data_IF_748097111307
#
_entry.id   IF_748097111307
#
_cell.length_a   1.000
_cell.length_b   1.000
_cell.length_c   1.000
_cell.angle_alpha   90.00
_cell.angle_beta   90.00
_cell.angle_gamma   90.00
#
_symmetry.space_group_name_H-M   'P 1'
#
loop_
_entity.id
_entity.type
_entity.pdbx_description
1 polymer ?
#
# COMPACT_ATOMS: atom_id res chain seq x y z
N UNK A 1 -15.84 -8.64 -15.87
CA UNK A 1 -15.18 -8.20 -14.53
C UNK A 1 -13.79 -7.29 -14.70
N UNK A 2 -14.43 -6.46 -15.21
CA UNK A 2 -13.46 -5.50 -15.33
C UNK A 2 -13.69 -3.88 -15.53
N UNK A 3 -14.56 -3.73 -14.19
CA UNK A 3 -15.33 -2.40 -14.04
C UNK A 3 -14.55 -1.76 -12.86
N UNK A 4 -13.95 -2.67 -11.78
CA UNK A 4 -13.80 -2.11 -10.59
C UNK A 4 -12.20 -1.62 -10.27
N UNK A 5 -11.74 -2.30 -10.94
CA UNK A 5 -9.95 -1.73 -11.54
C UNK A 5 -10.30 -0.10 -11.76
N UNK A 6 -11.11 0.18 -12.59
CA UNK A 6 -10.96 1.77 -13.27
C UNK A 6 -11.37 2.71 -12.14
N UNK A 7 -12.10 1.75 -11.00
CA UNK A 7 -12.55 3.48 -9.87
C UNK A 7 -11.23 3.31 -9.20
N UNK A 8 -10.49 3.00 -8.82
CA UNK A 8 -9.64 2.88 -7.44
C UNK A 8 -8.19 3.92 -7.60
N UNK A 9 -7.74 3.78 -8.96
CA UNK A 9 -7.27 4.69 -10.05
C UNK A 9 -7.51 6.15 -10.27
N UNK A 10 -9.33 5.99 -10.76
CA UNK A 10 -9.95 7.13 -10.74
C UNK A 10 -10.28 7.88 -9.64
N UNK A 11 -10.53 7.25 -8.36
CA UNK A 11 -10.94 7.95 -7.55
C UNK A 11 -9.04 8.83 -6.62
N UNK A 12 -7.81 8.26 -6.87
CA UNK A 12 -6.75 8.83 -6.65
C UNK A 12 -6.38 10.07 -7.45
N UNK A 13 -6.68 9.86 -8.86
CA UNK A 13 -6.80 10.80 -9.97
C UNK A 13 -7.92 12.01 -9.55
N UNK A 14 -9.08 11.56 -8.95
CA UNK A 14 -9.64 12.96 -8.58
C UNK A 14 -9.21 13.87 -7.60
N UNK A 15 -8.41 12.99 -6.80
CA UNK A 15 -8.09 13.29 -5.54
C UNK A 15 -6.79 14.02 -5.45
N UNK A 16 -5.97 13.67 -6.61
CA UNK A 16 -4.87 14.18 -6.94
C UNK A 16 -4.29 15.61 -6.38
N UNK A 17 -5.49 16.58 -6.61
CA UNK A 17 -5.10 17.61 -6.11
C UNK A 17 -5.21 17.80 -4.36
N UNK A 18 -5.21 17.03 -3.81
CA UNK A 18 -5.26 17.08 -2.02
C UNK A 18 -3.47 16.96 -2.16
N UNK A 19 -3.13 15.87 -2.86
CA UNK A 19 -1.69 15.55 -2.52
C UNK A 19 -0.08 16.61 -2.49
N UNK A 20 -1.30 17.66 -1.97
CA UNK A 20 0.11 19.31 -1.29
C UNK A 20 0.39 19.13 -0.14
N UNK A 21 0.10 18.45 0.36
CA UNK A 21 0.70 18.21 2.10
C UNK A 21 1.09 16.90 2.79
N UNK A 22 1.69 16.69 3.33
CA UNK A 22 2.09 14.94 3.68
C UNK A 22 0.64 14.61 3.94
N UNK A 23 0.28 13.30 3.18
CA UNK A 23 -0.64 12.18 3.06
C UNK A 23 -0.68 11.31 3.84
N UNK A 24 -1.66 10.60 4.15
CA UNK A 24 -1.70 9.18 4.22
C UNK A 24 -3.01 8.90 2.65
N UNK A 25 -2.11 7.51 2.13
CA UNK A 25 -3.32 6.84 1.55
C UNK A 25 -3.63 5.64 1.74
N UNK A 26 -4.64 4.92 1.98
CA UNK A 26 -4.85 3.53 2.76
C UNK A 26 -6.10 3.19 1.74
N UNK A 27 -5.79 1.66 1.54
CA UNK A 27 -7.29 1.21 1.17
C UNK A 27 -8.47 0.96 2.40
N UNK A 28 -9.51 1.28 1.84
CA UNK A 28 -10.47 0.99 2.89
C UNK A 28 -10.90 0.22 3.61
N UNK A 29 -10.78 -1.31 2.86
CA UNK A 29 -11.52 -2.64 3.11
C UNK A 29 -10.71 -3.48 3.99
N UNK A 30 -9.34 -2.57 4.61
CA UNK A 30 -8.40 -2.73 5.90
C UNK A 30 -8.93 -2.78 6.95
N UNK A 31 -8.93 -4.25 7.71
CA UNK A 31 -8.96 -4.07 9.03
C UNK A 31 -7.95 -4.53 10.06
N UNK A 32 -7.50 -3.57 11.10
CA UNK A 32 -6.13 -3.63 11.36
C UNK A 32 -5.79 -2.96 12.99
N UNK A 33 -4.62 -3.15 13.77
CA UNK A 33 -4.37 -2.90 14.58
C UNK A 33 -4.05 -1.45 14.52
N UNK A 34 -4.52 -0.33 15.57
CA UNK A 34 -4.01 0.80 15.55
C UNK A 34 -2.59 1.63 15.38
N UNK A 35 -1.71 0.43 16.16
CA UNK A 35 -0.44 0.31 16.48
C UNK A 35 0.28 0.20 14.95
N UNK A 36 -0.32 -0.33 13.87
CA UNK A 36 0.37 0.09 12.77
C UNK A 36 -0.39 1.33 12.04
N UNK A 37 -1.07 1.73 12.18
CA UNK A 37 -1.27 2.99 11.75
C UNK A 37 -0.27 4.05 12.73
N UNK A 38 0.23 3.89 13.84
CA UNK A 38 0.56 4.89 14.80
C UNK A 38 2.78 4.27 14.31
N UNK A 39 2.73 3.20 13.58
CA UNK A 39 4.39 2.97 13.12
C UNK A 39 4.02 3.76 12.13
N UNK A 40 3.48 3.85 11.15
CA UNK A 40 3.64 4.46 9.79
C UNK A 40 4.06 5.70 9.97
N UNK A 41 2.83 6.50 10.32
CA UNK A 41 3.12 8.05 10.75
C UNK A 41 4.55 8.42 11.24
N UNK A 42 4.94 7.87 12.36
CA UNK A 42 5.48 7.94 13.17
C UNK A 42 7.00 7.49 12.35
N UNK A 43 7.11 6.79 11.83
CA UNK A 43 8.13 6.27 10.85
C UNK A 43 9.39 7.69 10.27
N UNK A 44 10.82 6.87 10.98
CA UNK A 44 11.48 7.78 9.96
C UNK A 44 11.76 8.13 8.88
N UNK A 45 11.20 7.58 7.85
CA UNK A 45 11.30 8.02 6.77
C UNK A 45 9.78 8.94 6.42
N UNK A 46 10.00 9.55 5.68
CA UNK A 46 9.45 10.41 4.89
C UNK A 46 7.92 10.16 4.20
N UNK A 47 8.78 9.17 3.07
CA UNK A 47 7.87 8.02 2.76
C UNK A 47 8.18 6.89 3.05
N UNK A 48 6.85 6.24 3.66
CA UNK A 48 7.12 4.74 3.95
C UNK A 48 5.83 4.22 3.39
N UNK A 49 6.30 2.66 3.46
CA UNK A 49 4.77 1.58 3.10
C UNK A 49 4.65 0.51 4.28
N UNK A 50 3.58 0.05 4.84
CA UNK A 50 3.62 -0.92 5.82
C UNK A 50 3.79 -2.44 5.31
N UNK A 51 4.78 -3.09 5.54
CA UNK A 51 4.96 -4.09 4.88
C UNK A 51 5.02 -6.12 6.03
N UNK A 52 4.21 -6.64 5.40
CA UNK A 52 4.07 -8.06 6.32
C UNK A 52 5.06 -8.99 5.34
N UNK A 53 5.42 -9.56 6.57
CA UNK A 53 6.94 -10.37 6.36
C UNK A 53 6.24 -11.79 5.92
N UNK A 54 5.04 -11.75 6.97
CA UNK A 54 4.35 -13.77 7.18
C UNK A 54 3.24 -13.24 6.53
N UNK A 55 3.65 -13.80 5.10
CA UNK A 55 2.13 -13.82 4.23
C UNK A 55 2.76 -14.95 3.25
N UNK A 56 1.37 -15.63 2.79
CA UNK A 56 0.93 -16.81 1.97
C UNK A 56 0.95 -15.78 0.62
N UNK A 57 2.16 -16.33 0.01
CA UNK A 57 1.96 -16.02 -1.74
C UNK A 57 1.18 -16.62 -2.32
N UNK A 58 -0.29 -16.90 -2.06
CA UNK A 58 -1.22 -17.39 -3.25
C UNK A 58 -0.85 -16.34 -4.36
N UNK A 59 -0.77 -15.69 -4.87
CA UNK A 59 -0.36 -15.03 -6.26
C UNK A 59 -1.42 -13.73 -6.60
N UNK A 60 -1.86 -13.35 -5.69
CA UNK A 60 -2.94 -12.31 -5.55
C UNK A 60 -2.27 -11.20 -5.30
N UNK A 61 -1.92 -11.31 -3.68
CA UNK A 61 -1.01 -10.36 -2.67
C UNK A 61 -0.10 -9.26 -3.62
N UNK A 62 -0.23 -7.87 -3.29
CA UNK A 62 0.46 -6.82 -3.51
C UNK A 62 1.51 -7.04 -2.94
N UNK A 63 2.62 -7.54 -3.25
CA UNK A 63 4.42 -7.59 -3.17
C UNK A 63 4.86 -6.57 -3.29
N UNK A 64 6.27 -5.88 -1.93
CA UNK A 64 6.60 -5.13 -2.05
C UNK A 64 8.33 -5.63 -2.06
N UNK A 65 9.52 -4.92 -2.45
CA UNK A 65 10.44 -6.00 -2.85
C UNK A 65 11.36 -4.62 -2.64
N UNK A 66 12.42 -4.89 -1.78
CA UNK A 66 12.90 -4.17 -0.40
C UNK A 66 14.79 -4.11 -1.10
N UNK A 67 15.50 -3.46 -1.29
CA UNK A 67 16.79 -3.53 -1.61
C UNK A 67 17.50 -2.49 -0.56
N UNK A 68 18.54 -2.71 0.41
CA UNK A 68 18.91 -1.76 1.08
C UNK A 68 18.42 -0.86 1.84
N UNK A 69 17.37 -1.39 2.67
CA UNK A 69 16.16 -0.78 3.55
C UNK A 69 14.97 0.23 2.82
N UNK A 70 15.04 0.10 1.24
CA UNK A 70 14.26 0.98 0.94
C UNK A 70 13.32 0.09 -0.54
N UNK A 71 12.06 0.26 -0.23
CA UNK A 71 10.97 0.01 -1.74
C UNK A 71 11.48 -0.06 -3.27
N UNK A 72 11.74 -1.00 -3.46
CA UNK A 72 12.43 -0.65 -5.03
C UNK A 72 11.03 -1.28 -6.08
N UNK A 73 10.00 -1.63 -5.85
CA UNK A 73 8.96 -2.49 -6.42
C UNK A 73 7.83 -2.87 -5.69
N UNK A 74 7.05 -2.51 -6.04
CA UNK A 74 5.51 -2.95 -5.45
C UNK A 74 4.60 -4.02 -6.91
N UNK A 75 4.40 -5.19 -6.72
CA UNK A 75 3.96 -5.55 -7.66
C UNK A 75 3.26 -7.20 -7.24
N UNK A 76 2.21 -7.73 -7.85
CA UNK A 76 1.44 -9.38 -7.98
C UNK A 76 2.29 -10.55 -8.09
N UNK A 77 2.97 -10.07 -9.85
CA UNK A 77 3.72 -11.17 -10.51
C UNK A 77 5.34 -11.05 -10.69
N UNK A 78 6.10 -9.33 -10.44
CA UNK A 78 7.23 -9.40 -10.80
C UNK A 78 8.29 -10.31 -9.77
N UNK A 79 9.47 -10.57 -10.25
CA UNK A 79 10.52 -11.18 -9.35
C UNK A 79 11.19 -10.08 -9.14
N UNK A 80 12.32 -9.44 -8.04
CA UNK A 80 13.56 -8.72 -8.28
C UNK A 80 14.38 -9.16 -7.36
N UNK A 81 15.56 -9.02 -7.50
CA UNK A 81 17.05 -9.80 -7.23
C UNK A 81 16.90 -8.73 -6.22
N UNK A 82 16.71 -9.08 -4.94
CA UNK A 82 16.25 -8.15 -3.34
C UNK A 82 16.45 -8.90 -2.04
N UNK A 83 16.68 -8.41 -0.90
CA UNK A 83 17.00 -8.98 0.19
C UNK A 83 15.58 -9.24 1.00
N UNK A 84 14.60 -8.33 0.96
CA UNK A 84 13.36 -8.89 1.39
C UNK A 84 11.78 -8.34 0.08
N UNK A 85 11.09 -9.34 0.52
CA UNK A 85 9.64 -9.24 -0.12
C UNK A 85 8.68 -9.60 1.03
N UNK A 86 7.81 -8.75 1.05
CA UNK A 86 6.49 -8.79 1.86
C UNK A 86 5.46 -8.44 1.02
N UNK A 87 3.99 -8.77 2.05
CA UNK A 87 3.18 -8.30 1.54
C UNK A 87 2.42 -6.84 1.85
N UNK A 88 2.10 -5.85 1.01
CA UNK A 88 2.14 -4.34 1.01
C UNK A 88 0.84 -3.99 1.86
N UNK A 89 0.24 -3.44 2.84
CA UNK A 89 -0.80 -3.81 4.04
C UNK A 89 -1.95 -2.64 2.77
N UNK A 90 -1.50 -1.98 1.85
CA UNK A 90 -2.39 -1.05 1.47
C UNK A 90 -1.94 0.20 1.66
N UNK A 91 -1.43 0.47 2.86
CA UNK A 91 -0.91 1.81 3.68
C UNK A 91 0.37 2.16 2.98
N UNK A 92 0.38 3.57 2.13
CA UNK A 92 1.38 4.16 2.09
C UNK A 92 1.34 5.83 3.39
N UNK A 93 2.47 6.11 3.56
CA UNK A 93 2.36 7.90 3.78
C UNK A 93 3.54 8.54 3.21
N UNK A 94 2.94 9.75 2.72
CA UNK A 94 3.86 10.63 1.96
C UNK A 94 4.00 11.66 2.70
N UNK A 95 5.49 12.62 2.38
CA UNK A 95 5.34 13.57 2.36
C UNK A 95 5.04 14.39 1.33
N UNK A 96 4.74 15.77 1.28
CA UNK A 96 4.43 16.74 0.54
C UNK A 96 5.12 16.73 -0.72
N UNK A 97 6.74 16.47 -0.47
CA UNK A 97 7.42 16.01 -2.15
C UNK A 97 6.97 14.78 -2.50
N UNK A 98 6.88 13.89 -1.93
CA UNK A 98 6.54 12.52 -2.40
C UNK A 98 4.87 12.31 -2.92
N UNK A 99 3.86 13.11 -2.64
CA UNK A 99 2.97 13.50 -3.15
C UNK A 99 2.86 14.46 -4.25
N UNK A 100 3.62 15.70 -4.52
CA UNK A 100 3.53 15.92 -5.79
C UNK A 100 4.44 15.33 -6.61
N UNK A 101 4.98 14.37 -6.61
CA UNK A 101 6.05 13.55 -7.27
C UNK A 101 4.65 12.53 -8.00
N UNK A 102 4.02 11.83 -7.21
CA UNK A 102 2.81 11.18 -7.38
C UNK A 102 1.82 11.71 -8.50
N UNK A 103 1.71 12.76 -8.12
CA UNK A 103 0.64 13.68 -8.78
C UNK A 103 1.68 13.73 -10.16
N UNK A 104 2.56 13.93 -10.83
CA UNK A 104 3.42 14.41 -11.66
C UNK A 104 3.34 12.93 -12.67
N UNK A 105 3.20 11.80 -11.69
CA UNK A 105 3.12 10.68 -12.37
C UNK A 105 1.82 10.25 -12.85
N UNK A 106 0.92 10.47 -12.33
CA UNK A 106 -0.62 10.55 -12.36
C UNK A 106 -1.03 11.22 -13.78
N UNK A 107 -0.27 12.33 -13.63
CA UNK A 107 -0.66 13.01 -14.79
C UNK A 107 -0.35 12.95 -16.08
N UNK A 108 0.98 11.85 -16.28
CA UNK A 108 1.58 11.49 -16.86
C UNK A 108 1.00 9.95 -17.75
N UNK A 109 0.31 9.36 -16.59
CA UNK A 109 -0.32 8.38 -16.96
C UNK A 109 -1.78 8.77 -17.70
N UNK A 110 -2.62 9.66 -17.36
CA UNK A 110 -3.96 10.53 -18.11
C UNK A 110 -3.30 10.71 -19.05
N UNK A 111 -1.99 11.47 -19.24
CA UNK A 111 -1.49 12.40 -20.75
C UNK A 111 -1.38 10.83 -21.73
N UNK A 112 -0.75 9.82 -21.27
CA UNK A 112 -0.51 8.62 -22.31
C UNK A 112 -1.80 7.91 -22.50
N UNK A 113 -2.95 8.30 -21.84
CA UNK A 113 -4.16 7.26 -21.99
C UNK A 113 -3.89 5.66 -21.43
N UNK A 114 -2.82 5.83 -20.32
CA UNK A 114 -2.62 4.64 -19.46
C UNK A 114 -3.99 4.49 -18.29
N UNK A 115 -5.55 4.35 -18.40
CA UNK A 115 -6.33 4.56 -17.83
C UNK A 115 -6.99 3.47 -17.10
N UNK A 116 -6.49 2.13 -17.27
CA UNK A 116 -6.52 0.90 -17.17
C UNK A 116 -5.74 0.18 -16.46
N UNK A 117 -5.48 0.63 -15.48
CA UNK A 117 -3.86 0.42 -14.54
C UNK A 117 -4.95 0.30 -13.01
N UNK A 118 -3.86 -0.43 -12.09
CA UNK A 118 -3.99 -0.60 -10.17
C UNK A 118 -3.38 0.70 -10.46
N UNK A 119 -3.72 1.34 -8.98
CA UNK A 119 -3.21 3.00 -8.20
C UNK A 119 -1.69 2.28 -8.24
N UNK A 120 -1.55 1.31 -7.84
CA UNK A 120 -0.34 0.55 -7.40
C UNK A 120 1.07 0.83 -8.38
N UNK A 121 -0.01 0.64 -9.56
CA UNK A 121 1.00 0.78 -10.83
C UNK A 121 1.56 2.10 -10.94
N UNK A 122 0.82 2.90 -10.37
CA UNK A 122 1.62 4.78 -10.18
C UNK A 122 2.16 4.74 -9.27
N UNK A 123 2.38 3.97 -7.92
CA UNK A 123 2.92 4.17 -6.65
C UNK A 123 4.32 3.14 -7.14
N UNK A 124 4.56 2.44 -8.11
CA UNK A 124 5.32 1.68 -8.58
C UNK A 124 6.21 2.02 -9.45
N UNK A 125 5.68 3.30 -10.22
CA UNK A 125 6.45 4.44 -11.09
C UNK A 125 6.66 5.80 -10.40
N UNK A 126 6.25 5.77 -9.16
CA UNK A 126 7.04 6.97 -7.67
C UNK A 126 8.65 6.37 -7.33
N UNK A 127 8.38 4.98 -7.44
CA UNK A 127 9.72 4.59 -6.32
C UNK A 127 11.17 5.27 -7.46
N UNK A 128 11.32 4.94 -8.31
CA UNK A 128 12.62 5.89 -9.16
C UNK A 128 12.71 7.10 -8.52
N UNK A 129 11.51 8.10 -8.28
CA UNK A 129 11.76 9.20 -8.58
C UNK A 129 12.06 9.68 -7.02
N UNK A 130 11.59 9.19 -6.19
CA UNK A 130 11.67 9.12 -4.69
C UNK A 130 12.25 7.92 -3.29
N UNK A 131 13.06 8.52 -2.32
CA UNK A 131 13.33 7.59 -1.50
C UNK A 131 12.03 6.87 -1.01
N UNK A 132 11.54 5.33 -1.21
CA UNK A 132 10.15 5.02 0.50
C UNK A 132 11.15 3.80 0.88
N UNK A 133 10.62 4.47 2.04
CA UNK A 133 11.26 3.25 3.45
C UNK A 133 10.33 2.22 3.66
N UNK A 134 10.33 1.43 4.63
CA UNK A 134 9.05 0.75 4.98
C UNK A 134 8.83 0.71 6.69
N UNK A 135 7.48 0.33 7.31
CA UNK A 135 7.58 -0.26 8.42
C UNK A 135 7.04 -1.94 8.81
N UNK A 136 7.81 -2.64 9.48
CA UNK A 136 8.13 -4.42 9.48
C UNK A 136 5.96 -4.05 10.19
N UNK A 137 5.13 -5.02 9.80
CA UNK A 137 3.95 -5.38 10.53
C UNK A 137 4.51 -5.75 11.89
N UNK A 138 5.11 -7.65 11.51
CA UNK A 138 5.54 -8.42 12.89
C UNK A 138 4.23 -8.78 13.23
N UNK A 139 3.75 -9.19 14.78
CA UNK A 139 2.64 -9.83 14.99
C UNK A 139 1.71 -9.10 15.00
N UNK A 140 1.50 -7.59 14.48
CA UNK A 140 -0.18 -7.18 15.09
C UNK A 140 -0.58 -7.39 14.08
N UNK A 141 -1.96 -7.85 13.84
CA UNK A 141 -3.19 -8.42 13.09
C UNK A 141 -3.57 -7.58 12.46
N UNK A 142 -3.52 -8.09 10.67
CA UNK A 142 -4.92 -6.91 9.95
C UNK A 142 -5.02 -7.98 9.38
N UNK A 143 -5.96 -7.32 8.22
CA UNK A 143 -6.91 -8.57 7.32
C UNK A 143 -7.39 -7.66 5.95
N UNK A 144 -7.10 -7.49 4.63
CA UNK A 144 -7.92 -7.33 3.75
C UNK A 144 -9.19 -7.72 3.53
N UNK A 145 -10.42 -7.01 3.08
CA UNK A 145 -11.68 -8.13 3.38
C UNK A 145 -12.17 -7.85 2.02
N UNK A 146 -12.28 -9.00 0.91
CA UNK A 146 -12.78 -9.02 -0.54
C UNK A 146 -13.55 -9.96 -0.41
N UNK A 147 -13.58 -10.98 0.19
CA UNK A 147 -14.77 -11.80 0.04
C UNK A 147 -15.01 -12.24 1.20
N UNK A 148 -16.19 -12.73 1.36
CA UNK A 148 -17.02 -14.02 2.89
C UNK A 148 -16.24 -14.42 3.46
N UNK A 149 -15.00 -14.97 3.10
CA UNK A 149 -14.36 -15.85 3.81
C UNK A 149 -13.75 -15.03 4.81
N UNK A 150 -12.90 -13.53 4.46
CA UNK A 150 -12.04 -12.90 5.03
C UNK A 150 -13.51 -12.41 5.79
N UNK A 151 -14.23 -12.07 6.11
CA UNK A 151 -15.53 -11.59 7.15
C UNK A 151 -15.72 -12.64 8.07
N UNK A 152 -15.09 -14.21 7.93
CA UNK A 152 -15.49 -15.27 8.57
C UNK A 152 -14.03 -15.07 9.77
N UNK A 153 -13.13 -14.85 8.74
CA UNK A 153 -11.46 -14.72 9.39
C UNK A 153 -11.33 -13.78 10.60
N UNK A 154 -11.70 -12.71 9.72
CA UNK A 154 -11.86 -11.22 10.43
C UNK A 154 -12.70 -11.31 12.17
N UNK A 155 -13.91 -11.89 12.06
CA UNK A 155 -14.74 -12.46 12.66
C UNK A 155 -14.19 -13.83 14.37
N UNK A 156 -13.68 -14.37 13.35
CA UNK A 156 -13.35 -15.32 14.51
C UNK A 156 -11.54 -15.39 14.67
N UNK A 157 -10.62 -14.92 13.82
CA UNK A 157 -9.06 -14.42 14.09
C UNK A 157 -8.94 -13.07 14.57
N UNK A 158 -9.00 -12.11 13.88
CA UNK A 158 -8.85 -10.86 13.61
C UNK A 158 -9.18 -9.62 14.88
N UNK A 159 -10.41 -9.90 15.02
CA UNK A 159 -11.04 -9.12 15.93
C UNK A 159 -10.88 -9.37 17.75
N UNK A 160 -10.85 -10.86 17.81
CA UNK A 160 -10.70 -10.96 18.91
C UNK A 160 -8.59 -10.64 19.29
N UNK A 161 -7.99 -10.67 18.24
CA UNK A 161 -6.83 -10.09 18.57
C UNK A 161 -6.67 -8.88 18.54
N UNK A 162 -7.78 -7.87 17.90
CA UNK A 162 -7.63 -6.46 18.26
C UNK A 162 -8.29 -6.23 19.56
N UNK A 163 -8.98 -6.78 20.07
CA UNK A 163 -9.55 -6.68 21.41
C UNK A 163 -8.86 -6.65 22.50
N UNK A 164 -7.88 -7.60 22.85
CA UNK A 164 -6.96 -7.59 23.63
C UNK A 164 -5.90 -7.20 24.06
N UNK A 165 -5.63 -6.31 23.05
CA UNK A 165 -4.54 -5.12 23.24
C UNK A 165 -4.89 -4.31 23.55
N UNK A 166 -6.20 -3.54 24.02
CA UNK A 166 -7.11 -2.50 24.97
C UNK A 166 -7.04 -2.91 26.39
#
# INVERSE_FOLDING_TARGET
MNSIQRAVFSLLWYARNELNEETLIMDADVLYHEKLLEKLVSSKDKNCFLLDEDFEDSGEEMKLFVVGGKVIGISKQSSYDCELVGEGVGFLKLSAKGGAILKDVLEEFERNGKVNVEYEDALHELLPHCTVGFERVGDLPWIEIDFEADIEKANNEILPRLQICL
#
